data_IF_758542480936
#
_entry.id   IF_758542480936
#
_cell.length_a   1.000
_cell.length_b   1.000
_cell.length_c   1.000
_cell.angle_alpha   90.00
_cell.angle_beta   90.00
_cell.angle_gamma   90.00
#
_symmetry.space_group_name_H-M   'P 1'
#
loop_
_entity.id
_entity.type
_entity.pdbx_description
1 polymer ?
#
# COMPACT_ATOMS: atom_id res chain seq x y z
N UNK A 1 26.04 41.05 1.96
CA UNK A 1 24.61 41.03 1.26
C UNK A 1 24.73 39.60 1.32
N UNK A 2 23.79 39.20 2.50
CA UNK A 2 23.01 38.28 2.91
C UNK A 2 21.98 37.65 2.11
N UNK A 3 22.18 36.43 1.01
CA UNK A 3 21.37 35.46 0.24
C UNK A 3 20.16 35.02 1.28
N UNK A 4 19.68 35.74 1.44
CA UNK A 4 18.07 35.68 2.26
C UNK A 4 18.06 34.47 2.35
N UNK A 5 18.41 33.27 3.44
CA UNK A 5 17.91 31.86 3.43
C UNK A 5 16.13 31.80 3.64
N UNK A 6 15.77 31.46 2.42
CA UNK A 6 14.73 30.96 2.56
C UNK A 6 14.68 29.31 3.44
N UNK A 7 14.31 29.59 4.71
CA UNK A 7 14.38 28.06 5.56
C UNK A 7 12.78 27.36 4.91
N UNK A 8 13.29 26.46 3.70
CA UNK A 8 12.25 26.19 2.62
C UNK A 8 11.59 24.69 4.22
N UNK A 9 10.21 25.81 4.52
CA UNK A 9 9.69 24.96 5.76
C UNK A 9 9.17 23.62 5.36
N UNK A 10 8.90 22.44 6.10
CA UNK A 10 8.71 21.12 6.03
C UNK A 10 7.49 21.34 5.25
N UNK A 11 6.27 22.35 4.61
CA UNK A 11 5.94 22.02 4.20
C UNK A 11 6.09 22.23 2.42
N UNK A 12 7.32 22.62 2.16
CA UNK A 12 7.46 22.72 0.58
C UNK A 12 8.28 21.84 0.30
N UNK A 13 8.57 20.56 1.16
CA UNK A 13 9.02 19.27 1.12
C UNK A 13 7.96 18.13 1.34
N UNK A 14 7.20 18.18 1.62
CA UNK A 14 6.13 17.55 1.70
C UNK A 14 5.27 18.03 0.84
N UNK A 15 4.98 17.52 -0.11
CA UNK A 15 3.44 17.89 -1.40
C UNK A 15 2.58 17.90 -0.90
N UNK A 16 1.78 18.55 -0.57
CA UNK A 16 0.38 18.21 0.23
C UNK A 16 -0.63 17.31 0.39
N UNK A 17 -0.56 16.90 -1.22
CA UNK A 17 -1.37 15.39 -1.13
C UNK A 17 -0.67 14.08 -0.88
N UNK A 18 0.67 14.23 -0.24
CA UNK A 18 1.12 12.78 0.37
C UNK A 18 0.56 13.08 2.04
N UNK A 19 0.37 13.79 2.75
CA UNK A 19 -0.52 14.29 3.71
C UNK A 19 -1.39 13.10 4.45
N UNK A 20 -1.99 12.90 3.48
CA UNK A 20 -3.38 12.19 3.34
C UNK A 20 -2.63 10.67 3.52
N UNK A 21 -2.34 9.91 2.46
CA UNK A 21 -1.71 8.78 2.90
C UNK A 21 -1.00 8.36 3.81
N UNK A 22 0.25 9.08 4.06
CA UNK A 22 1.41 8.80 4.63
C UNK A 22 0.86 9.29 6.42
N UNK A 23 0.03 10.10 6.63
CA UNK A 23 -0.86 10.73 8.10
C UNK A 23 -2.35 9.73 8.77
N UNK A 24 -3.03 10.28 7.38
CA UNK A 24 -4.41 10.45 7.79
C UNK A 24 -4.54 8.57 7.82
N UNK A 25 -4.29 8.08 6.90
CA UNK A 25 -4.10 6.38 6.83
C UNK A 25 -3.88 6.04 8.20
N UNK A 26 -2.77 5.86 8.48
CA UNK A 26 -2.07 5.10 9.76
C UNK A 26 -2.72 5.79 11.04
N UNK A 27 -2.99 6.78 11.16
CA UNK A 27 -4.12 7.57 12.34
C UNK A 27 -4.99 6.85 12.42
N UNK A 28 -6.27 6.29 11.35
CA UNK A 28 -7.62 5.86 10.94
C UNK A 28 -7.32 4.71 11.63
N UNK A 29 -6.25 4.10 10.78
CA UNK A 29 -5.55 2.43 11.25
C UNK A 29 -5.45 2.37 12.35
N UNK A 30 -4.31 2.91 13.26
CA UNK A 30 -4.43 3.31 14.69
C UNK A 30 -5.63 3.08 15.44
N UNK A 31 -6.64 4.02 15.57
CA UNK A 31 -7.54 4.33 16.11
C UNK A 31 -8.75 3.18 16.10
N UNK A 32 -9.40 2.58 14.58
CA UNK A 32 -9.62 1.69 14.37
C UNK A 32 -9.12 0.49 15.10
N UNK A 33 -7.85 -0.12 14.97
CA UNK A 33 -7.27 -1.18 15.56
C UNK A 33 -7.32 -0.95 17.10
N UNK A 34 -7.14 -0.05 17.85
CA UNK A 34 -7.61 0.15 19.44
C UNK A 34 -9.12 -0.03 19.13
N UNK A 35 -10.00 0.22 18.84
CA UNK A 35 -11.43 0.29 18.91
C UNK A 35 -11.90 -0.97 18.54
N UNK A 36 -11.15 -2.10 18.14
CA UNK A 36 -11.72 -3.28 17.86
C UNK A 36 -11.48 -3.60 19.00
N UNK A 37 -9.93 -3.75 19.66
CA UNK A 37 -9.80 -4.07 20.57
C UNK A 37 -10.37 -4.20 21.97
N UNK A 38 -10.95 -2.97 22.21
CA UNK A 38 -11.53 -2.62 23.09
C UNK A 38 -12.67 -3.20 23.41
N UNK A 39 -13.38 -3.37 21.78
CA UNK A 39 -14.29 -4.51 21.92
C UNK A 39 -14.45 -5.59 21.89
N UNK A 40 -13.38 -6.69 21.36
CA UNK A 40 -12.79 -7.29 21.64
C UNK A 40 -12.94 -7.64 23.51
N UNK A 41 -12.26 -6.97 23.94
CA UNK A 41 -12.15 -7.22 25.36
C UNK A 41 -13.20 -7.26 26.54
N UNK A 42 -14.16 -5.90 25.57
CA UNK A 42 -15.74 -6.02 26.36
C UNK A 42 -16.46 -7.29 26.43
N UNK A 43 -16.34 -7.70 25.10
CA UNK A 43 -17.41 -8.74 24.75
C UNK A 43 -16.82 -10.40 25.70
N UNK A 44 -15.43 -10.35 25.80
CA UNK A 44 -14.74 -11.53 26.71
C UNK A 44 -14.90 -11.51 28.04
N UNK A 45 -16.33 -10.25 28.46
CA UNK A 45 -16.25 -10.00 29.69
C UNK A 45 -18.06 -10.95 29.71
N UNK A 46 -18.81 -10.91 28.71
CA UNK A 46 -19.53 -11.86 28.77
C UNK A 46 -19.45 -13.80 28.97
N UNK A 47 -20.40 -14.08 29.55
CA UNK A 47 -20.38 -16.01 29.89
C UNK A 47 -20.49 -16.58 27.88
N UNK A 48 -18.89 -16.60 27.35
CA UNK A 48 -18.72 -17.16 26.19
C UNK A 48 -18.10 -18.54 26.70
N UNK A 49 -18.54 -19.67 25.68
CA UNK A 49 -17.61 -20.35 25.91
C UNK A 49 -16.16 -20.19 25.97
N UNK A 50 -15.12 -21.40 25.78
CA UNK A 50 -13.59 -20.69 26.69
C UNK A 50 -12.62 -20.64 25.72
N UNK A 51 -13.21 -21.29 24.37
CA UNK A 51 -12.53 -21.49 22.91
C UNK A 51 -12.39 -19.96 22.08
N UNK A 52 -13.84 -19.25 22.26
CA UNK A 52 -14.36 -18.11 21.77
C UNK A 52 -13.47 -17.04 22.45
N UNK A 53 -13.62 -17.39 24.03
CA UNK A 53 -12.76 -16.24 24.68
C UNK A 53 -11.48 -16.32 24.25
N UNK A 54 -10.58 -17.28 24.41
CA UNK A 54 -9.19 -17.25 24.07
C UNK A 54 -8.87 -16.72 22.32
N UNK A 55 -10.01 -16.90 21.62
CA UNK A 55 -9.93 -16.78 20.28
C UNK A 55 -10.06 -15.20 20.37
N UNK A 56 -10.96 -14.47 20.87
CA UNK A 56 -11.56 -12.79 20.95
C UNK A 56 -10.00 -11.63 21.81
N UNK A 57 -9.33 -13.00 22.78
CA UNK A 57 -8.22 -12.37 23.77
C UNK A 57 -7.64 -12.48 22.27
N UNK A 58 -6.72 -13.15 21.56
CA UNK A 58 -5.52 -13.78 21.04
C UNK A 58 -5.62 -12.17 19.70
N UNK A 59 -7.11 -11.88 19.22
CA UNK A 59 -7.67 -10.94 18.48
C UNK A 59 -7.38 -9.66 18.67
N UNK A 60 -8.44 -9.65 20.16
CA UNK A 60 -7.74 -7.79 20.88
C UNK A 60 -6.16 -7.50 20.66
N UNK A 61 -5.30 -8.54 21.17
CA UNK A 61 -3.65 -8.69 21.36
C UNK A 61 -3.31 -8.33 19.60
N UNK A 62 -3.93 -8.85 18.93
CA UNK A 62 -3.38 -8.50 17.56
C UNK A 62 -3.63 -7.47 16.82
N UNK A 63 -4.80 -6.97 17.09
CA UNK A 63 -5.31 -5.44 17.20
C UNK A 63 -4.52 -4.35 17.72
N UNK A 64 -4.22 -4.52 19.42
CA UNK A 64 -2.94 -3.98 19.65
C UNK A 64 -1.74 -3.83 19.05
N UNK A 65 -1.18 -4.64 18.40
CA UNK A 65 -0.17 -5.08 17.92
C UNK A 65 0.05 -4.58 16.74
N UNK A 66 -0.88 -4.22 15.79
CA UNK A 66 -1.62 -3.51 14.61
C UNK A 66 -1.14 -2.38 15.11
N UNK A 67 -2.14 -1.90 16.08
CA UNK A 67 -2.52 -0.22 16.22
C UNK A 67 -1.14 0.54 16.75
N UNK A 68 -0.31 -0.28 17.18
CA UNK A 68 1.35 -0.03 17.99
C UNK A 68 2.33 0.03 16.88
N UNK A 69 1.81 -1.25 15.54
CA UNK A 69 3.10 -1.35 14.29
C UNK A 69 2.48 0.36 13.11
N UNK A 70 1.04 1.00 13.19
CA UNK A 70 0.90 2.16 13.02
C UNK A 70 1.23 3.15 13.23
N UNK A 71 1.20 3.23 15.05
CA UNK A 71 2.23 4.45 15.11
C UNK A 71 3.59 4.20 15.05
N UNK A 72 4.20 3.50 15.28
CA UNK A 72 5.61 3.35 14.46
C UNK A 72 5.48 3.96 12.86
N UNK A 73 4.67 3.34 12.16
CA UNK A 73 4.63 3.81 10.71
C UNK A 73 4.38 5.98 10.99
N UNK A 74 4.07 6.06 12.02
CA UNK A 74 3.34 7.72 11.69
C UNK A 74 5.05 8.16 12.43
N UNK A 75 5.93 7.68 13.20
CA UNK A 75 6.84 8.12 13.78
C UNK A 75 7.80 8.17 12.38
N UNK A 76 7.97 7.38 11.81
CA UNK A 76 8.80 6.91 10.57
C UNK A 76 8.12 8.11 9.63
N UNK A 77 6.87 8.69 9.26
CA UNK A 77 6.78 9.61 8.33
C UNK A 77 6.57 10.73 9.16
N UNK A 78 6.48 11.15 10.02
CA UNK A 78 6.81 12.42 10.76
C UNK A 78 8.31 12.70 10.41
N UNK A 79 9.53 11.31 10.90
CA UNK A 79 11.03 11.60 10.93
C UNK A 79 11.51 11.47 9.12
N UNK A 80 10.55 11.63 8.16
CA UNK A 80 10.87 11.53 6.91
C UNK A 80 11.73 10.58 6.87
N UNK A 81 11.97 9.60 7.21
CA UNK A 81 12.95 8.28 7.32
C UNK A 81 11.87 7.70 6.20
N UNK A 82 13.87 7.24 5.56
CA UNK A 82 13.71 6.02 4.14
C UNK A 82 13.24 5.15 4.22
N UNK A 83 12.88 4.58 5.89
CA UNK A 83 11.93 3.28 5.83
C UNK A 83 10.49 3.13 6.19
N UNK A 84 10.00 4.50 6.00
CA UNK A 84 8.46 4.56 6.12
C UNK A 84 8.14 3.70 4.84
N UNK A 85 8.36 4.02 3.47
CA UNK A 85 7.52 3.61 1.98
C UNK A 85 7.43 1.91 2.48
N UNK A 86 8.77 1.46 2.41
CA UNK A 86 8.42 -0.04 2.76
C UNK A 86 7.78 -0.59 3.78
N UNK A 87 7.76 -0.21 5.55
CA UNK A 87 7.42 -0.65 6.13
C UNK A 87 5.53 -0.18 6.07
N UNK A 88 5.45 1.17 5.74
CA UNK A 88 3.75 1.05 5.18
C UNK A 88 3.57 -0.17 4.57
N UNK A 89 4.37 -0.51 3.29
CA UNK A 89 3.63 -1.18 2.79
C UNK A 89 3.52 -2.58 2.94
N UNK A 90 4.60 -2.79 3.65
CA UNK A 90 4.44 -4.26 4.68
C UNK A 90 3.42 -4.27 5.60
N UNK A 91 3.12 -3.03 6.48
CA UNK A 91 1.94 -3.04 7.33
C UNK A 91 0.78 -3.70 6.70
N UNK A 92 0.34 -2.79 5.48
CA UNK A 92 -0.98 -3.03 4.44
C UNK A 92 -0.97 -4.30 4.10
N UNK A 93 0.09 -5.00 3.88
CA UNK A 93 0.30 -6.16 3.01
C UNK A 93 -0.59 -7.16 4.56
N UNK A 94 0.44 -7.10 5.35
CA UNK A 94 0.14 -7.78 6.97
C UNK A 94 -1.27 -7.77 7.36
N UNK A 95 -2.06 -6.43 7.22
CA UNK A 95 -2.82 -6.23 7.74
C UNK A 95 -4.17 -7.28 6.57
N UNK A 96 -4.20 -7.32 5.02
CA UNK A 96 -4.48 -8.24 4.70
C UNK A 96 -4.11 -9.86 5.14
N UNK A 97 -3.32 -9.96 5.17
CA UNK A 97 -3.54 -11.29 5.40
C UNK A 97 -3.94 -11.71 6.90
N UNK A 98 -3.55 -10.85 7.35
CA UNK A 98 -4.34 -11.42 9.00
C UNK A 98 -5.85 -10.93 9.00
N UNK A 99 -6.39 -10.10 8.40
CA UNK A 99 -7.98 -10.22 8.17
C UNK A 99 -8.51 -11.35 7.68
N UNK A 100 -7.36 -11.73 6.52
CA UNK A 100 -7.92 -12.99 5.81
C UNK A 100 -8.03 -14.27 6.80
N UNK A 101 -6.86 -14.58 7.54
CA UNK A 101 -6.89 -15.76 8.09
C UNK A 101 -7.37 -15.50 9.14
N UNK A 102 -8.29 -14.21 9.72
CA UNK A 102 -9.21 -14.40 10.96
C UNK A 102 -10.37 -14.68 10.35
N UNK A 103 -10.71 -14.27 8.77
CA UNK A 103 -11.80 -14.93 7.94
C UNK A 103 -12.15 -16.40 8.28
N UNK A 104 -10.60 -17.14 7.82
CA UNK A 104 -10.38 -18.42 7.68
C UNK A 104 -11.09 -18.74 8.78
N UNK A 105 -10.26 -18.89 10.03
CA UNK A 105 -10.33 -19.09 11.12
C UNK A 105 -11.70 -19.45 11.55
N UNK A 106 -12.70 -18.30 11.48
CA UNK A 106 -13.77 -18.13 11.82
C UNK A 106 -14.94 -19.03 11.15
N UNK A 107 -14.61 -19.31 10.12
CA UNK A 107 -15.25 -20.36 9.37
C UNK A 107 -15.10 -21.79 9.73
N UNK A 108 -13.42 -22.23 9.67
CA UNK A 108 -13.35 -23.59 9.79
C UNK A 108 -13.38 -23.99 11.09
N UNK A 109 -13.37 -23.29 12.54
CA UNK A 109 -13.48 -23.63 13.97
C UNK A 109 -14.43 -23.26 14.51
N UNK A 110 -15.38 -22.03 13.90
CA UNK A 110 -16.72 -21.59 14.67
C UNK A 110 -17.98 -22.16 14.07
N UNK A 111 -17.33 -22.66 12.62
CA UNK A 111 -18.83 -23.13 11.54
C UNK A 111 -19.79 -21.67 11.29
N UNK A 112 -19.08 -20.73 11.65
CA UNK A 112 -19.65 -19.23 11.14
C UNK A 112 -19.77 -18.74 10.46
N UNK A 113 -21.01 -19.00 9.41
CA UNK A 113 -20.91 -18.44 8.32
C UNK A 113 -20.68 -16.95 8.04
N UNK A 114 -19.42 -15.98 7.41
CA UNK A 114 -19.34 -14.37 7.07
C UNK A 114 -20.51 -13.77 7.21
N UNK A 115 -20.60 -12.87 7.80
CA UNK A 115 -21.51 -11.41 7.67
C UNK A 115 -21.30 -10.69 6.12
N UNK A 116 -21.69 -9.97 5.77
CA UNK A 116 -21.60 -9.11 4.63
C UNK A 116 -20.99 -7.89 5.23
N UNK A 117 -20.85 -7.80 6.58
CA UNK A 117 -20.13 -6.66 7.14
C UNK A 117 -18.41 -7.12 7.11
N UNK A 118 -18.42 -8.41 7.54
CA UNK A 118 -17.41 -8.84 7.76
C UNK A 118 -16.18 -9.43 6.25
N UNK A 119 -17.15 -9.03 5.33
CA UNK A 119 -16.98 -9.20 3.74
C UNK A 119 -16.34 -7.70 3.20
N UNK A 120 -17.26 -6.90 3.57
CA UNK A 120 -16.98 -5.39 3.16
C UNK A 120 -15.70 -5.00 4.21
N UNK A 121 -15.62 -5.17 5.24
CA UNK A 121 -14.06 -4.61 6.05
C UNK A 121 -12.79 -5.93 5.79
N UNK A 122 -13.04 -6.75 5.14
CA UNK A 122 -12.12 -7.39 4.24
C UNK A 122 -11.64 -6.67 2.87
N UNK A 123 -12.59 -6.45 2.17
CA UNK A 123 -12.32 -5.78 0.73
C UNK A 123 -11.58 -4.20 0.98
N UNK A 124 -12.77 -3.96 2.02
CA UNK A 124 -11.11 -2.26 2.70
C UNK A 124 -10.27 -2.50 2.17
N UNK A 125 -9.57 -2.96 3.01
CA UNK A 125 -7.83 -3.55 3.80
C UNK A 125 -7.43 -4.42 2.26
N UNK A 126 -7.78 -4.59 1.34
CA UNK A 126 -7.68 -5.71 0.20
C UNK A 126 -7.82 -3.99 -1.07
N UNK A 127 -8.43 -2.81 -0.91
CA UNK A 127 -8.51 -2.11 -1.86
C UNK A 127 -7.46 -0.92 -1.27
N UNK A 128 -7.78 -0.49 0.42
CA UNK A 128 -6.20 -0.10 0.48
C UNK A 128 -4.94 -0.65 0.14
N UNK A 129 -4.54 -1.66 0.48
CA UNK A 129 -3.46 -2.12 -0.14
C UNK A 129 -3.41 -1.83 -1.46
N UNK A 130 -4.30 -2.35 -2.66
CA UNK A 130 -4.40 -2.01 -3.78
C UNK A 130 -3.32 -0.48 -4.44
N UNK A 131 -4.39 0.11 -4.03
CA UNK A 131 -4.00 1.80 -3.78
C UNK A 131 -2.68 2.03 -3.34
N UNK A 132 -2.61 2.17 -2.21
CA UNK A 132 -1.66 2.57 -1.42
C UNK A 132 -0.14 1.97 -1.40
N UNK A 133 -0.22 0.84 -1.78
CA UNK A 133 0.97 0.40 -1.77
C UNK A 133 2.15 0.59 -3.08
N UNK A 134 0.82 0.36 -4.08
CA UNK A 134 1.82 0.98 -5.67
C UNK A 134 2.34 2.30 -5.24
N UNK A 135 0.94 3.25 -4.74
CA UNK A 135 1.25 4.53 -4.64
C UNK A 135 2.80 4.89 -3.98
N UNK A 136 3.36 4.54 -2.77
CA UNK A 136 4.33 4.29 -1.88
C UNK A 136 5.24 4.09 -2.36
N UNK A 137 5.29 2.86 -3.22
CA UNK A 137 6.69 2.81 -3.66
C UNK A 137 7.20 2.75 -5.04
N UNK A 138 6.23 3.26 -6.26
CA UNK A 138 6.37 3.58 -7.41
C UNK A 138 6.63 5.19 -7.37
N UNK A 139 5.74 5.94 -6.45
CA UNK A 139 5.20 7.80 -6.96
C UNK A 139 6.85 8.53 -6.48
N UNK A 140 7.19 8.84 -7.70
CA UNK A 140 8.54 9.95 -7.31
C UNK A 140 8.24 11.17 -6.07
N UNK A 141 6.95 11.16 -5.83
CA UNK A 141 6.41 12.08 -4.81
C UNK A 141 7.03 11.81 -3.50
N UNK A 142 7.07 10.45 -3.15
CA UNK A 142 7.57 9.69 -1.90
C UNK A 142 8.75 9.73 -2.40
N UNK A 143 8.91 9.08 -3.38
CA UNK A 143 10.66 8.83 -3.13
C UNK A 143 11.71 10.34 -2.99
N UNK A 144 10.94 11.53 -3.61
CA UNK A 144 11.53 12.89 -3.21
C UNK A 144 11.27 12.90 -1.81
N UNK A 145 10.67 12.68 -1.47
CA UNK A 145 10.08 13.46 0.37
C UNK A 145 11.29 12.70 1.18
N UNK A 146 11.00 11.45 1.09
CA UNK A 146 11.62 9.71 1.80
C UNK A 146 12.95 9.44 1.88
N UNK A 147 13.33 9.57 0.71
CA UNK A 147 14.77 9.20 0.03
C UNK A 147 15.74 10.42 -0.21
N UNK A 148 15.46 11.84 -0.08
CA UNK A 148 15.98 13.07 -0.49
C UNK A 148 16.48 13.21 -1.76
N UNK A 149 15.72 12.20 -2.91
CA UNK A 149 15.98 12.69 -4.42
C UNK A 149 15.54 14.30 -4.49
N UNK A 150 16.41 14.89 -4.93
CA UNK A 150 16.27 16.69 -5.31
C UNK A 150 15.43 16.14 -6.63
N UNK A 151 14.10 16.67 -6.36
CA UNK A 151 12.78 17.13 -7.27
C UNK A 151 13.44 18.43 -7.98
N UNK A 152 13.50 18.17 -9.63
CA UNK A 152 14.24 19.59 -10.23
C UNK A 152 12.79 20.41 -9.76
N UNK A 153 12.73 21.67 -9.06
CA UNK A 153 11.94 22.70 -8.65
C UNK A 153 11.22 22.93 -10.18
N UNK A 154 9.90 22.54 -10.29
CA UNK A 154 8.99 22.66 -11.25
C UNK A 154 9.51 24.53 -11.59
N UNK A 155 9.57 24.57 -12.96
CA UNK A 155 10.69 25.34 -13.78
C UNK A 155 9.11 26.36 -13.02
N UNK A 156 9.37 27.99 -12.44
CA UNK A 156 8.46 29.18 -12.50
C UNK A 156 8.39 29.26 -14.16
N UNK A 157 7.57 29.17 -14.40
CA UNK A 157 6.57 29.66 -15.87
C UNK A 157 7.14 31.12 -16.59
N UNK A 158 7.74 31.86 -15.38
CA UNK A 158 7.99 33.16 -15.97
C UNK A 158 9.40 33.28 -17.11
N UNK A 159 10.24 32.41 -17.09
CA UNK A 159 11.64 32.48 -17.87
C UNK A 159 11.78 31.66 -18.74
N UNK A 160 10.69 30.46 -19.06
CA UNK A 160 11.13 29.24 -19.63
C UNK A 160 10.52 29.72 -21.23
N UNK A 161 9.68 30.33 -21.22
CA UNK A 161 9.43 31.27 -22.98
C UNK A 161 10.71 31.62 -23.82
N UNK A 162 11.45 32.19 -22.98
CA UNK A 162 12.43 32.59 -23.42
C UNK A 162 13.78 31.42 -23.39
N UNK A 163 13.84 30.91 -22.75
CA UNK A 163 15.62 29.65 -22.41
C UNK A 163 14.87 27.94 -23.26
N UNK A 164 13.46 28.49 -23.44
CA UNK A 164 12.99 26.92 -24.31
C UNK A 164 12.97 27.09 -25.65
N UNK A 165 13.90 28.40 -26.25
CA UNK A 165 14.24 28.59 -27.95
C UNK A 165 15.41 28.23 -27.60
N UNK A 166 16.67 28.21 -26.97
CA UNK A 166 18.24 27.74 -27.21
C UNK A 166 18.18 26.64 -27.90
N UNK A 167 19.38 26.10 -28.32
CA UNK A 167 19.23 25.07 -29.32
C UNK A 167 20.14 24.18 -28.09
N UNK A 168 20.99 24.46 -27.35
CA UNK A 168 21.96 23.63 -26.24
C UNK A 168 20.39 22.92 -25.34
N UNK A 169 19.08 23.72 -25.19
CA UNK A 169 18.22 22.94 -24.02
C UNK A 169 17.58 22.20 -25.15
N UNK A 170 17.43 22.49 -26.31
CA UNK A 170 16.73 21.26 -27.07
C UNK A 170 17.64 20.14 -27.39
N UNK A 171 19.26 20.22 -27.51
CA UNK A 171 19.64 19.45 -27.42
C UNK A 171 19.85 18.39 -26.29
N UNK A 172 20.05 19.31 -25.17
CA UNK A 172 19.90 18.50 -23.79
C UNK A 172 18.40 17.45 -23.79
N UNK A 173 17.65 18.27 -23.57
CA UNK A 173 16.48 17.42 -24.19
C UNK A 173 15.82 16.31 -25.09
N UNK A 174 16.70 16.19 -26.21
CA UNK A 174 16.59 15.34 -27.23
C UNK A 174 17.45 13.97 -26.42
N UNK A 175 18.51 14.52 -25.69
CA UNK A 175 19.46 13.68 -25.01
C UNK A 175 18.72 12.72 -24.05
N UNK A 176 17.98 13.58 -23.34
CA UNK A 176 17.46 12.82 -22.35
C UNK A 176 16.49 11.66 -22.68
N UNK A 177 15.67 12.37 -23.72
CA UNK A 177 14.36 11.49 -24.49
C UNK A 177 15.31 10.40 -25.04
N UNK A 178 16.43 10.64 -25.74
CA UNK A 178 16.86 9.13 -26.28
C UNK A 178 17.61 8.29 -25.02
N UNK A 179 18.11 8.77 -24.15
CA UNK A 179 18.19 7.73 -22.66
C UNK A 179 17.03 6.84 -22.76
N UNK A 180 15.86 8.46 -21.79
CA UNK A 180 14.75 7.63 -21.51
C UNK A 180 14.21 6.45 -22.48
N UNK A 181 14.43 7.04 -23.81
CA UNK A 181 14.45 6.14 -25.38
C UNK A 181 14.70 4.81 -25.00
N UNK A 182 16.32 4.91 -24.77
CA UNK A 182 16.93 3.73 -24.80
C UNK A 182 17.08 3.05 -23.77
N UNK A 183 15.74 2.98 -22.44
CA UNK A 183 15.29 1.97 -21.77
C UNK A 183 14.90 0.99 -22.24
N UNK A 184 15.80 -0.08 -22.65
CA UNK A 184 15.81 -1.19 -23.17
C UNK A 184 14.67 -1.73 -23.59
N UNK A 185 13.75 -1.88 -24.41
CA UNK A 185 12.56 -3.01 -24.87
C UNK A 185 12.01 -3.70 -24.15
N UNK A 186 12.84 -4.40 -23.65
CA UNK A 186 12.92 -5.40 -22.59
C UNK A 186 12.38 -5.20 -20.85
N UNK A 187 13.15 -3.64 -20.43
CA UNK A 187 12.52 -2.77 -19.17
C UNK A 187 11.00 -2.48 -19.59
N UNK A 188 10.60 -2.17 -20.62
CA UNK A 188 8.97 -1.49 -20.85
C UNK A 188 8.02 -2.91 -20.87
N UNK A 189 8.76 -4.06 -21.57
CA UNK A 189 8.01 -5.41 -21.86
C UNK A 189 8.01 -5.75 -20.45
N UNK A 190 8.73 -5.75 -19.31
CA UNK A 190 9.17 -6.06 -17.91
C UNK A 190 8.12 -5.06 -17.47
N UNK A 191 7.69 -4.01 -17.00
CA UNK A 191 6.78 -3.07 -16.33
C UNK A 191 5.54 -3.89 -17.07
N UNK A 192 5.24 -3.92 -18.78
CA UNK A 192 3.52 -4.33 -19.01
C UNK A 192 3.14 -5.76 -18.66
N UNK A 193 4.36 -6.63 -18.41
CA UNK A 193 3.95 -8.19 -17.93
C UNK A 193 4.07 -7.99 -16.53
N UNK A 194 4.41 -7.15 -15.74
CA UNK A 194 3.99 -6.82 -14.40
C UNK A 194 2.65 -6.37 -14.27
N UNK A 195 2.40 -5.16 -14.81
CA UNK A 195 0.87 -4.92 -14.59
C UNK A 195 -0.33 -6.13 -15.05
N UNK A 196 0.26 -6.49 -16.50
CA UNK A 196 -0.91 -7.58 -16.54
C UNK A 196 -1.00 -8.78 -15.67
N UNK A 197 0.25 -9.07 -14.96
CA UNK A 197 -0.25 -10.10 -13.44
C UNK A 197 -0.87 -9.10 -12.84
N UNK A 198 -0.85 -8.09 -12.27
CA UNK A 198 -1.77 -7.56 -11.76
C UNK A 198 -2.97 -7.42 -11.80
N UNK A 199 -3.71 -7.49 -12.93
CA UNK A 199 -4.82 -7.12 -13.22
C UNK A 199 -5.44 -8.23 -13.46
N UNK A 200 -4.29 -9.80 -13.59
CA UNK A 200 -5.06 -11.09 -13.76
C UNK A 200 -4.84 -11.08 -12.35
N UNK A 201 -4.17 -10.91 -11.01
CA UNK A 201 -4.24 -11.21 -10.08
C UNK A 201 -5.78 -10.33 -9.05
N UNK A 202 -5.97 -9.17 -9.61
CA UNK A 202 -7.29 -8.28 -9.04
C UNK A 202 -8.22 -9.16 -9.34
N UNK A 203 -8.73 -9.75 -11.20
CA UNK A 203 -9.43 -10.59 -11.80
C UNK A 203 -9.84 -11.80 -10.69
N UNK A 204 -8.68 -12.58 -10.29
CA UNK A 204 -8.94 -13.84 -9.65
C UNK A 204 -9.82 -13.30 -8.06
N UNK A 205 -9.23 -12.28 -7.28
CA UNK A 205 -10.25 -11.79 -6.41
C UNK A 205 -11.30 -11.63 -6.65
N UNK A 206 -11.79 -10.78 -7.88
CA UNK A 206 -13.06 -10.64 -7.91
C UNK A 206 -14.03 -11.41 -8.44
N UNK A 207 -13.40 -12.68 -9.19
CA UNK A 207 -14.09 -13.78 -9.52
C UNK A 207 -13.99 -14.76 -8.35
N UNK A 208 -13.36 -14.88 -6.70
CA UNK A 208 -13.29 -15.74 -5.61
C UNK A 208 -14.72 -15.17 -4.88
N UNK A 209 -14.38 -13.53 -4.68
CA UNK A 209 -15.55 -12.66 -4.32
C UNK A 209 -17.23 -13.08 -4.56
N UNK A 210 -17.19 -13.17 -6.32
CA UNK A 210 -18.32 -13.53 -7.02
C UNK A 210 -18.87 -14.92 -6.84
N UNK A 211 -17.92 -15.69 -6.52
CA UNK A 211 -18.05 -17.05 -6.27
C UNK A 211 -18.56 -17.23 -5.12
N UNK A 212 -17.96 -16.95 -4.14
CA UNK A 212 -18.20 -17.08 -2.70
C UNK A 212 -19.65 -16.18 -2.35
N UNK A 213 -19.73 -15.46 -2.77
CA UNK A 213 -21.29 -15.27 -2.66
C UNK A 213 -22.39 -15.62 -3.08
N UNK A 214 -22.20 -16.18 -4.17
CA UNK A 214 -23.05 -16.93 -5.28
C UNK A 214 -23.40 -18.75 -4.29
N UNK A 215 -21.88 -18.99 -3.95
CA UNK A 215 -22.28 -20.57 -3.31
C UNK A 215 -22.49 -20.84 -1.86
N UNK A 216 -22.23 -19.39 -0.79
CA UNK A 216 -22.52 -19.45 0.26
C UNK A 216 -21.03 -20.47 0.80
N UNK A 217 -19.89 -20.76 0.36
CA UNK A 217 -19.07 -21.70 0.08
C UNK A 217 -17.81 -20.36 0.53
N UNK A 218 -17.07 -20.25 0.91
CA UNK A 218 -15.94 -19.74 1.47
C UNK A 218 -14.40 -20.24 0.81
N UNK A 219 -14.68 -21.67 0.29
CA UNK A 219 -13.42 -22.37 -0.32
C UNK A 219 -13.48 -21.43 -1.63
N UNK A 220 -14.07 -21.24 -2.72
CA UNK A 220 -13.69 -20.95 -4.03
C UNK A 220 -12.99 -19.07 -3.78
N UNK A 221 -13.48 -18.15 -2.84
CA UNK A 221 -12.93 -17.22 -2.51
C UNK A 221 -11.42 -17.21 -2.05
N UNK A 222 -10.74 -18.46 -1.15
CA UNK A 222 -9.39 -19.04 -0.77
C UNK A 222 -8.69 -19.41 -2.65
N UNK A 223 -9.40 -19.98 -2.60
CA UNK A 223 -8.54 -20.63 -4.13
C UNK A 223 -8.45 -19.27 -4.97
N UNK A 224 -9.35 -18.71 -4.88
CA UNK A 224 -8.82 -17.48 -5.69
C UNK A 224 -8.04 -16.61 -5.47
N UNK A 225 -8.00 -16.14 -3.70
CA UNK A 225 -6.40 -15.80 -3.26
C UNK A 225 -5.29 -16.02 -3.61
N UNK A 226 -5.49 -17.19 -3.37
CA UNK A 226 -3.75 -18.26 -3.86
C UNK A 226 -3.69 -18.16 -5.54
N UNK A 227 -4.56 -18.29 -6.44
CA UNK A 227 -4.65 -17.83 -7.58
C UNK A 227 -3.39 -15.82 -7.47
N UNK A 228 -4.64 -15.12 -7.05
CA UNK A 228 -4.06 -13.74 -7.06
C UNK A 228 -2.73 -13.55 -6.31
N UNK A 229 -2.09 -14.10 -5.53
CA UNK A 229 -0.43 -14.53 -4.74
C UNK A 229 -0.04 -14.76 -6.09
N UNK A 230 -0.25 -16.15 -6.49
CA UNK A 230 0.60 -16.81 -7.53
C UNK A 230 1.06 -15.49 -8.86
N UNK A 231 -0.51 -15.34 -9.36
CA UNK A 231 -0.20 -14.29 -10.02
C UNK A 231 0.82 -13.30 -9.87
N UNK A 232 0.58 -12.33 -8.84
CA UNK A 232 1.45 -11.55 -8.66
C UNK A 232 2.91 -11.66 -8.27
N UNK A 233 2.86 -12.94 -7.52
CA UNK A 233 4.72 -13.47 -7.86
C UNK A 233 4.84 -13.91 -8.77
N UNK A 234 4.61 -14.13 -10.09
CA UNK A 234 5.24 -14.47 -11.33
C UNK A 234 5.24 -12.94 -11.86
N UNK A 235 3.81 -11.85 -12.13
CA UNK A 235 5.03 -10.77 -11.98
C UNK A 235 5.77 -10.30 -11.41
N UNK A 236 6.18 -9.75 -10.75
CA UNK A 236 7.11 -9.51 -9.41
C UNK A 236 8.78 -10.48 -9.65
N UNK A 237 8.47 -11.88 -10.27
CA UNK A 237 9.73 -12.27 -10.36
C UNK A 237 9.99 -12.28 -12.14
N UNK A 238 8.89 -11.89 -12.72
CA UNK A 238 9.73 -11.42 -13.99
C UNK A 238 9.80 -9.99 -14.46
N UNK A 239 9.59 -9.22 -13.41
CA UNK A 239 9.82 -7.55 -13.13
C UNK A 239 11.54 -7.72 -12.83
N UNK A 240 11.96 -8.42 -11.74
CA UNK A 240 13.35 -8.69 -11.33
C UNK A 240 14.29 -9.51 -12.20
N UNK A 241 13.52 -10.82 -12.97
CA UNK A 241 14.71 -10.69 -13.92
C UNK A 241 14.86 -10.05 -14.98
N UNK A 242 13.74 -9.00 -15.45
CA UNK A 242 14.01 -8.21 -16.65
C UNK A 242 14.81 -7.15 -16.16
N UNK A 243 14.47 -6.68 -15.51
CA UNK A 243 15.52 -5.28 -14.83
C UNK A 243 16.47 -5.39 -14.17
N UNK A 244 17.09 -6.82 -14.08
CA UNK A 244 18.26 -7.00 -13.37
C UNK A 244 18.87 -6.24 -12.08
N UNK A 245 17.37 -6.31 -11.42
CA UNK A 245 17.46 -5.82 -9.98
C UNK A 245 17.26 -6.57 -9.11
#
# INVERSE_FOLDING_TARGET
>A
MSALGYENGLYDKIGGWLILPAFLHPVIGMIVNIKEAVDDFSVHAEKLTSEVQIFLMVNAILCLIMAAAWGCSLYFASTLNRIFPSFYAWLNAINVVVGGLILLFIVQKFGAAPTPEDYADFSKNVLAAIIWIPYILVSKRVKATFYGIPMPARPINSHVGYLARTPEYIEQKEQRKMELSNLSMLQRFGMVVYWFFCVVAALCVGIGVFAAANTNQAAPFFLSIICAFIAWLIGRAVKFIILGK
#
